data_IF_620673074591
#
_entry.id   IF_620673074591
#
_cell.length_a   1.000
_cell.length_b   1.000
_cell.length_c   1.000
_cell.angle_alpha   90.00
_cell.angle_beta   90.00
_cell.angle_gamma   90.00
#
_symmetry.space_group_name_H-M   'P 1'
#
loop_
_entity.id
_entity.type
_entity.pdbx_description
1 polymer ?
#
# COMPACT_ATOMS: atom_id res chain seq x y z
N UNK A 1 -12.82 -18.49 -7.85
CA UNK A 1 -12.07 -17.69 -7.25
C UNK A 1 -11.18 -16.76 -8.37
N UNK A 2 -11.20 -15.36 -7.94
CA UNK A 2 -10.29 -14.35 -8.89
C UNK A 2 -9.02 -14.75 -8.25
N UNK A 3 -7.82 -14.91 -9.10
CA UNK A 3 -6.78 -14.86 -9.15
C UNK A 3 -5.97 -13.89 -8.46
N UNK A 4 -6.53 -12.73 -8.37
CA UNK A 4 -6.20 -11.78 -7.67
C UNK A 4 -6.78 -11.26 -6.19
N UNK A 5 -7.93 -12.23 -5.94
CA UNK A 5 -8.76 -12.21 -5.00
C UNK A 5 -7.50 -11.41 -3.44
N UNK A 6 -6.37 -12.26 -3.13
CA UNK A 6 -5.78 -11.33 -2.45
C UNK A 6 -5.27 -10.37 -2.25
N UNK A 7 -4.56 -9.65 -3.52
CA UNK A 7 -3.64 -8.68 -3.52
C UNK A 7 -5.34 -7.65 -3.96
N UNK A 8 -6.60 -7.84 -3.65
CA UNK A 8 -7.71 -7.08 -3.35
C UNK A 8 -8.21 -6.92 -2.04
N UNK A 9 -7.38 -7.68 -1.44
CA UNK A 9 -8.21 -7.82 -0.03
C UNK A 9 -6.70 -7.12 1.04
N UNK A 10 -5.45 -6.94 0.38
CA UNK A 10 -4.79 -5.74 0.26
C UNK A 10 -5.30 -4.55 -0.01
N UNK A 11 -5.67 -4.37 -0.95
CA UNK A 11 -6.43 -3.01 -1.15
C UNK A 11 -7.03 -2.18 -0.20
N UNK A 12 -7.87 -2.98 0.32
CA UNK A 12 -8.76 -2.77 1.36
C UNK A 12 -8.16 -2.13 2.60
N UNK A 13 -7.07 -2.56 2.93
CA UNK A 13 -6.43 -2.70 3.76
C UNK A 13 -5.18 -1.05 3.77
N UNK A 14 -4.91 -0.71 2.53
CA UNK A 14 -3.70 0.03 1.59
C UNK A 14 -5.04 1.32 1.50
N UNK A 15 -6.59 0.87 1.22
CA UNK A 15 -7.07 2.15 1.39
C UNK A 15 -7.85 2.54 3.20
N UNK A 16 -8.14 1.84 3.47
CA UNK A 16 -8.44 2.09 5.32
C UNK A 16 -7.46 3.23 5.58
N UNK A 17 -5.85 2.77 5.26
CA UNK A 17 -4.77 3.59 6.18
C UNK A 17 -4.52 4.74 5.13
N UNK A 18 -5.13 4.64 4.11
CA UNK A 18 -5.07 6.04 3.12
C UNK A 18 -5.83 7.18 3.22
N UNK A 19 -7.09 6.29 4.12
CA UNK A 19 -8.38 7.27 4.51
C UNK A 19 -7.66 8.30 6.14
N UNK A 20 -6.70 7.25 6.58
CA UNK A 20 -6.48 7.33 8.00
C UNK A 20 -4.92 8.52 7.94
N UNK A 21 -3.98 8.59 6.81
CA UNK A 21 -3.04 9.27 6.11
C UNK A 21 -3.98 10.58 5.82
N UNK A 22 -4.97 10.82 5.43
CA UNK A 22 -5.69 12.29 5.05
C UNK A 22 -6.59 12.32 6.05
N UNK A 23 -6.95 12.39 7.16
CA UNK A 23 -7.16 12.82 8.58
C UNK A 23 -6.43 13.37 8.98
N UNK A 24 -4.82 12.12 9.11
CA UNK A 24 -4.10 12.78 9.81
C UNK A 24 -3.47 14.14 9.66
N UNK A 25 -3.36 14.54 8.08
CA UNK A 25 -3.09 15.57 7.67
C UNK A 25 -4.10 16.76 7.48
N UNK A 26 -5.30 16.44 7.82
CA UNK A 26 -6.33 17.05 7.35
C UNK A 26 -6.35 17.87 9.46
N UNK A 27 -5.96 16.64 10.10
CA UNK A 27 -5.48 17.40 11.62
C UNK A 27 -4.28 18.44 12.11
N UNK A 28 -3.34 17.84 10.97
CA UNK A 28 -1.98 18.78 10.95
C UNK A 28 -2.14 20.42 10.55
N UNK A 29 -2.88 20.39 9.60
CA UNK A 29 -3.50 21.44 9.11
C UNK A 29 -4.57 22.18 9.64
N UNK A 30 -5.30 22.00 10.34
CA UNK A 30 -5.87 22.28 11.84
C UNK A 30 -5.25 22.71 12.89
N UNK A 31 -3.68 22.83 13.01
CA UNK A 31 -3.07 23.05 13.96
C UNK A 31 -3.14 22.34 15.05
N UNK A 32 -3.43 20.76 15.03
CA UNK A 32 -3.64 19.51 15.99
C UNK A 32 -1.85 19.11 16.21
N UNK A 33 -1.54 18.74 16.81
CA UNK A 33 -0.53 17.82 17.24
C UNK A 33 -0.29 16.43 16.93
N UNK A 34 0.05 15.47 16.20
CA UNK A 34 0.20 14.42 16.00
C UNK A 34 1.22 13.36 16.81
N UNK A 35 0.77 12.19 18.04
CA UNK A 35 2.10 11.62 18.50
C UNK A 35 3.20 11.30 17.67
N UNK A 36 4.18 11.35 17.86
CA UNK A 36 5.13 10.45 16.95
C UNK A 36 5.10 8.69 16.82
N UNK A 37 4.57 8.06 17.84
CA UNK A 37 4.56 6.36 17.60
C UNK A 37 3.31 5.92 16.54
N UNK A 38 2.15 7.25 16.95
CA UNK A 38 1.42 6.92 15.48
C UNK A 38 1.80 6.98 14.36
N UNK A 39 2.24 8.00 13.96
CA UNK A 39 3.16 8.59 12.99
C UNK A 39 3.83 7.32 12.33
N UNK A 40 4.94 7.09 13.13
CA UNK A 40 5.94 5.83 13.33
C UNK A 40 5.21 4.58 12.54
N UNK A 41 3.68 4.23 13.07
CA UNK A 41 3.16 3.11 12.30
C UNK A 41 2.83 3.17 11.26
N UNK A 42 2.35 4.28 11.24
CA UNK A 42 2.06 4.98 9.38
C UNK A 42 2.61 4.67 8.39
N UNK A 43 3.92 5.44 8.66
CA UNK A 43 4.64 5.39 7.97
C UNK A 43 5.36 3.50 7.99
N UNK A 44 5.28 3.09 9.04
CA UNK A 44 5.88 1.39 8.87
C UNK A 44 5.14 0.30 7.73
N UNK A 45 3.72 1.08 8.02
CA UNK A 45 2.82 0.41 7.16
C UNK A 45 2.59 0.75 5.50
N UNK A 46 3.25 1.95 5.45
CA UNK A 46 3.58 2.23 4.16
C UNK A 46 4.62 1.80 3.34
N UNK A 47 5.90 1.58 4.26
CA UNK A 47 7.09 0.95 3.80
C UNK A 47 6.64 -0.58 3.57
N UNK A 48 6.38 -1.05 4.67
CA UNK A 48 6.31 -2.92 4.82
C UNK A 48 4.90 -3.64 4.26
N UNK A 49 4.35 -2.88 4.81
CA UNK A 49 2.71 -3.24 4.04
C UNK A 49 2.55 -3.72 2.84
N UNK A 50 2.70 -2.03 2.27
CA UNK A 50 2.17 -1.50 0.44
C UNK A 50 3.52 -1.57 0.16
N UNK A 51 4.45 -1.30 0.03
CA UNK A 51 5.50 -1.61 -0.83
C UNK A 51 6.48 -2.72 -0.75
N UNK A 52 6.91 -3.36 0.35
CA UNK A 52 7.70 -5.03 0.61
C UNK A 52 6.43 -5.74 0.20
N UNK A 53 5.85 -5.95 0.94
CA UNK A 53 4.27 -6.90 1.05
C UNK A 53 3.22 -7.28 -0.11
N UNK A 54 2.76 -6.35 -0.54
CA UNK A 54 2.04 -5.84 -1.54
C UNK A 54 2.45 -5.87 -2.89
N UNK A 55 3.23 -5.21 -3.06
CA UNK A 55 4.26 -4.96 -4.50
C UNK A 55 4.88 -6.08 -4.36
N UNK A 56 5.59 -6.51 -2.93
CA UNK A 56 6.35 -7.84 -3.50
C UNK A 56 5.26 -9.36 -4.10
N UNK A 57 4.25 -9.23 -3.58
CA UNK A 57 3.22 -10.27 -4.22
C UNK A 57 2.87 -9.68 -5.72
N UNK A 58 3.42 -9.11 -6.34
CA UNK A 58 3.25 -8.53 -7.52
C UNK A 58 4.43 -8.92 -8.61
N UNK A 59 5.64 -8.35 -7.87
CA UNK A 59 6.40 -8.22 -8.36
C UNK A 59 7.29 -9.40 -8.96
N UNK A 60 7.12 -10.13 -7.21
CA UNK A 60 8.04 -11.77 -7.53
C UNK A 60 6.68 -13.16 -7.59
N UNK A 61 5.81 -12.30 -8.29
CA UNK A 61 4.56 -13.49 -8.39
C UNK A 61 3.77 -13.19 -9.30
N UNK A 62 2.49 -12.33 -9.52
CA UNK A 62 1.68 -11.78 -9.96
C UNK A 62 2.40 -11.66 -12.11
N UNK A 63 3.21 -10.92 -11.99
CA UNK A 63 3.41 -10.02 -13.09
C UNK A 63 4.76 -11.04 -13.72
N UNK A 64 5.58 -12.18 -12.43
CA UNK A 64 6.21 -12.91 -13.47
C UNK A 64 5.14 -13.94 -14.26
N UNK A 65 4.06 -14.40 -13.77
CA UNK A 65 2.98 -15.21 -13.97
C UNK A 65 2.21 -14.73 -15.54
N UNK A 66 2.04 -12.98 -15.32
CA UNK A 66 1.66 -13.01 -16.63
C UNK A 66 2.05 -12.68 -17.38
N UNK A 67 3.48 -12.36 -17.04
CA UNK A 67 4.75 -12.42 -18.34
C UNK A 67 4.77 -13.92 -18.99
N UNK A 68 4.92 -14.97 -18.16
CA UNK A 68 4.75 -16.52 -18.74
C UNK A 68 3.41 -16.97 -19.25
N UNK A 69 2.47 -16.14 -19.29
CA UNK A 69 1.62 -16.10 -19.74
C UNK A 69 1.15 -15.51 -21.32
N UNK A 70 2.17 -14.38 -21.53
CA UNK A 70 2.24 -13.84 -22.64
C UNK A 70 1.78 -12.16 -22.34
N UNK A 71 1.77 -11.82 -21.39
CA UNK A 71 1.97 -9.85 -20.92
C UNK A 71 3.07 -9.49 -21.12
N UNK A 72 3.22 -8.57 -22.36
CA UNK A 72 4.78 -8.08 -22.34
C UNK A 72 5.33 -7.67 -20.74
N UNK A 73 6.48 -7.56 -20.20
CA UNK A 73 6.94 -6.75 -19.34
C UNK A 73 7.45 -5.66 -19.54
N UNK A 74 7.20 -5.19 -20.73
CA UNK A 74 7.80 -4.04 -21.04
C UNK A 74 6.71 -3.14 -21.96
N UNK A 75 6.70 -2.09 -22.23
CA UNK A 75 5.99 -1.37 -22.51
C UNK A 75 4.27 -1.68 -22.53
N UNK A 76 4.12 -1.78 -21.80
CA UNK A 76 2.66 -2.78 -21.45
C UNK A 76 2.14 -2.41 -19.91
N UNK A 77 1.10 -2.59 -19.61
CA UNK A 77 0.77 -2.40 -18.13
C UNK A 77 1.52 -2.96 -16.70
N UNK A 78 2.41 -4.07 -17.38
CA UNK A 78 3.52 -4.37 -15.96
C UNK A 78 4.30 -3.10 -15.75
N UNK A 79 5.01 -2.90 -17.13
CA UNK A 79 5.86 -1.93 -16.87
C UNK A 79 5.53 -0.73 -16.20
N UNK A 80 4.31 -0.02 -16.48
CA UNK A 80 3.71 1.09 -16.04
C UNK A 80 3.22 0.95 -14.32
N UNK A 81 3.31 -0.42 -13.85
CA UNK A 81 3.18 -0.27 -12.74
C UNK A 81 4.11 -0.63 -11.91
N UNK A 82 5.48 -1.32 -12.19
CA UNK A 82 6.67 -1.10 -12.06
C UNK A 82 7.40 0.01 -11.71
N UNK A 83 6.77 0.94 -12.84
CA UNK A 83 7.27 2.72 -12.88
C UNK A 83 6.67 3.36 -11.07
N UNK A 84 5.29 2.80 -11.46
CA UNK A 84 4.47 3.76 -10.27
C UNK A 84 4.91 3.05 -8.98
N UNK A 85 5.56 2.03 -8.54
CA UNK A 85 5.61 1.12 -7.20
C UNK A 85 7.37 1.93 -6.65
N UNK A 86 7.71 2.74 -7.68
CA UNK A 86 9.21 3.22 -7.79
C UNK A 86 8.59 4.72 -7.22
N UNK A 87 7.62 5.29 -7.76
CA UNK A 87 7.22 6.43 -7.05
C UNK A 87 6.53 6.58 -5.88
N UNK A 88 5.47 5.36 -5.79
CA UNK A 88 5.39 5.13 -4.40
C UNK A 88 6.14 4.50 -3.06
N UNK A 89 7.21 4.53 -3.78
CA UNK A 89 8.53 3.82 -2.63
C UNK A 89 8.90 5.55 -2.09
N UNK A 90 9.43 6.31 -3.45
CA UNK A 90 9.75 7.52 -3.38
C UNK A 90 9.20 8.37 -2.66
N UNK A 91 8.14 8.37 -2.97
CA UNK A 91 6.83 9.10 -1.97
C UNK A 91 6.49 8.85 -0.23
N UNK A 92 6.86 7.73 0.17
CA UNK A 92 7.25 7.12 1.33
C UNK A 92 8.27 7.66 1.76
N UNK A 93 9.47 7.26 1.25
CA UNK A 93 10.58 7.98 1.60
C UNK A 93 10.59 9.79 2.23
N UNK A 94 10.29 10.42 1.02
CA UNK A 94 10.07 11.96 1.30
C UNK A 94 8.42 12.28 2.75
N UNK A 95 7.60 11.27 2.53
CA UNK A 95 6.69 11.79 3.77
C UNK A 95 7.02 10.82 5.32
N UNK A 96 8.49 9.93 5.35
CA UNK A 96 9.22 9.26 6.69
C UNK A 96 10.26 10.40 6.82
N UNK A 97 10.85 11.40 5.56
CA UNK A 97 11.70 12.60 5.98
C UNK A 97 11.13 13.60 6.72
N UNK A 98 9.79 14.05 6.58
CA UNK A 98 8.68 14.73 6.61
C UNK A 98 8.11 15.03 7.84
N UNK A 99 8.27 13.53 8.23
CA UNK A 99 7.65 13.24 9.26
C UNK A 99 8.80 13.21 10.74
N UNK A 100 10.10 13.17 10.60
CA UNK A 100 10.95 13.18 11.19
C UNK A 100 11.07 14.52 11.80
N UNK A 101 11.00 15.47 10.74
CA UNK A 101 11.13 17.01 10.61
C UNK A 101 9.89 17.29 11.45
N UNK A 102 8.83 17.45 11.24
CA UNK A 102 7.50 17.57 12.03
C UNK A 102 7.80 17.27 13.57
N UNK A 103 8.36 15.76 13.62
CA UNK A 103 8.75 15.37 15.37
C UNK A 103 9.65 16.52 16.02
N UNK A 104 10.73 17.01 15.05
CA UNK A 104 11.89 17.64 15.62
C UNK A 104 11.33 18.94 15.50
N UNK A 105 10.62 19.47 15.19
CA UNK A 105 10.61 21.24 14.75
C UNK A 105 8.83 21.68 15.06
N UNK A 106 7.94 21.08 15.05
CA UNK A 106 6.66 21.17 15.11
C UNK A 106 5.69 21.70 14.18
N UNK A 107 6.68 21.99 12.73
CA UNK A 107 5.94 22.63 11.30
C UNK A 107 5.43 21.07 10.53
N UNK A 108 4.44 21.36 10.23
CA UNK A 108 3.77 19.91 9.51
C UNK A 108 3.31 20.49 7.84
N UNK A 109 3.80 21.98 7.83
CA UNK A 109 2.88 22.10 6.11
C UNK A 109 3.70 21.07 5.61
N UNK A 110 5.09 21.02 5.13
CA UNK A 110 6.11 19.25 4.45
C UNK A 110 5.05 17.98 4.27
N UNK A 111 5.17 17.71 5.95
CA UNK A 111 4.75 16.41 5.85
C UNK A 111 3.05 16.60 5.59
N UNK A 112 2.33 17.73 6.02
CA UNK A 112 0.84 17.55 4.73
C UNK A 112 0.89 17.01 3.65
N UNK A 113 1.72 17.83 2.82
CA UNK A 113 1.78 17.95 1.46
C UNK A 113 2.67 16.43 0.53
N UNK A 114 3.58 16.14 1.62
CA UNK A 114 3.59 14.57 1.33
C UNK A 114 2.66 13.55 1.99
N UNK A 115 2.15 13.79 2.79
CA UNK A 115 0.98 12.62 2.77
C UNK A 115 -0.01 12.39 1.87
N UNK A 116 -0.61 14.08 1.35
CA UNK A 116 -1.57 14.44 -0.22
C UNK A 116 -0.74 13.50 -1.15
N UNK A 117 0.88 14.03 -1.58
CA UNK A 117 0.71 13.69 -2.77
C UNK A 117 1.03 11.64 -2.53
N UNK A 118 1.18 11.12 -1.23
CA UNK A 118 1.57 9.60 -1.12
C UNK A 118 0.07 9.21 -1.12
N UNK A 119 -0.71 9.41 -0.34
CA UNK A 119 -2.27 9.01 -0.86
C UNK A 119 -2.69 9.35 -1.78
N UNK A 120 -2.77 10.14 -2.92
CA UNK A 120 -3.17 10.43 -4.03
C UNK A 120 -2.91 9.82 -5.15
N UNK A 121 -1.12 9.43 -5.13
CA UNK A 121 -0.94 8.54 -5.79
C UNK A 121 -1.22 7.12 -5.52
N UNK A 122 -1.09 6.59 -4.66
CA UNK A 122 -1.31 5.04 -4.26
C UNK A 122 -2.97 5.04 -4.69
N UNK A 123 -3.72 5.84 -4.06
CA UNK A 123 -5.49 5.61 -5.09
C UNK A 123 -5.36 5.26 -6.01
N UNK A 124 -4.70 6.54 -6.94
CA UNK A 124 -5.03 6.16 -8.39
C UNK A 124 -4.47 5.14 -9.08
N UNK A 125 -3.11 4.91 -8.60
CA UNK A 125 -2.27 3.01 -8.66
C UNK A 125 -3.54 2.08 -8.25
N UNK A 126 -3.71 2.01 -7.12
CA UNK A 126 -5.01 0.95 -6.85
C UNK A 126 -6.25 0.29 -8.15
N UNK A 127 -6.54 2.32 -8.25
CA UNK A 127 -7.32 2.02 -9.19
C UNK A 127 -7.21 1.24 -10.31
N UNK A 128 -5.71 2.08 -10.80
CA UNK A 128 -5.75 1.30 -12.30
C UNK A 128 -5.30 -0.20 -12.39
N UNK A 129 -5.00 -0.92 -10.99
CA UNK A 129 -4.71 -2.21 -10.74
C UNK A 129 -5.99 -2.60 -10.73
N UNK A 130 -7.07 -2.48 -9.63
CA UNK A 130 -8.12 -3.03 -9.46
C UNK A 130 -9.23 -2.83 -10.90
N UNK A 131 -9.14 -1.93 -11.83
CA UNK A 131 -10.01 -2.05 -13.01
C UNK A 131 -9.60 -2.18 -14.39
N UNK A 132 -8.31 -2.56 -14.61
CA UNK A 132 -7.62 -2.86 -15.40
C UNK A 132 -6.34 -3.80 -15.39
N UNK A 133 -5.44 -3.64 -14.79
CA UNK A 133 -4.48 -4.50 -14.43
C UNK A 133 -4.91 -6.52 -14.19
N UNK A 134 -5.70 -6.36 -12.97
CA UNK A 134 -6.04 -7.28 -11.80
C UNK A 134 -7.46 -7.96 -12.71
N UNK A 135 -8.30 -7.24 -13.71
CA UNK A 135 -9.55 -7.55 -14.68
C UNK A 135 -8.72 -8.22 -15.80
N UNK A 136 -7.56 -8.09 -16.47
CA UNK A 136 -6.97 -8.79 -17.02
C UNK A 136 -6.20 -9.64 -16.57
N UNK A 137 -5.48 -9.86 -15.86
CA UNK A 137 -5.11 -10.84 -15.03
C UNK A 137 -5.63 -12.42 -14.62
N UNK A 138 -6.86 -11.70 -14.25
CA UNK A 138 -7.98 -12.89 -13.95
C UNK A 138 -8.51 -13.57 -15.16
N UNK A 139 -8.80 -12.90 -16.45
CA UNK A 139 -8.98 -13.40 -17.47
C UNK A 139 -7.75 -14.59 -18.12
N UNK A 140 -6.28 -13.76 -17.64
CA UNK A 140 -5.41 -14.98 -18.30
C UNK A 140 -5.33 -16.00 -17.45
N UNK A 141 -5.82 -15.55 -16.17
CA UNK A 141 -4.84 -16.98 -15.51
C UNK A 141 -6.56 -17.69 -14.87
N UNK A 142 -7.23 -17.68 -15.72
CA UNK A 142 -8.86 -18.22 -15.50
C UNK A 142 -8.22 -20.36 -15.83
N UNK A 143 -8.74 -20.92 -14.52
CA UNK A 143 -8.14 -22.16 -14.63
C UNK A 143 -7.46 -22.32 -13.45
N UNK A 144 -6.07 -21.15 -13.09
CA UNK A 144 -5.30 -21.17 -12.52
C UNK A 144 -5.14 -20.45 -11.05
N UNK A 145 -6.43 -20.15 -10.77
CA UNK A 145 -6.86 -19.11 -9.45
C UNK A 145 -6.14 -19.91 -8.41
N UNK A 146 -6.47 -21.03 -8.37
CA UNK A 146 -5.80 -21.88 -6.81
C UNK A 146 -4.38 -21.84 -6.55
N UNK A 147 -3.68 -22.28 -7.77
CA UNK A 147 -2.24 -22.30 -7.71
C UNK A 147 -1.62 -20.56 -7.61
N UNK A 148 -2.34 -19.31 -8.25
CA UNK A 148 -1.43 -18.45 -8.30
C UNK A 148 -1.94 -17.76 -6.58
N UNK A 149 -3.46 -18.07 -6.14
CA UNK A 149 -3.35 -17.81 -4.31
C UNK A 149 -2.55 -18.10 -3.54
N UNK A 150 -2.23 -19.78 -4.30
CA UNK A 150 -0.86 -19.98 -3.27
C UNK A 150 0.64 -19.48 -3.28
N UNK A 151 0.60 -19.36 -4.35
CA UNK A 151 1.71 -18.72 -4.81
C UNK A 151 2.09 -17.20 -4.24
N UNK A 152 0.82 -16.60 -4.41
CA UNK A 152 0.62 -14.85 -3.56
C UNK A 152 1.08 -15.07 -1.99
N UNK A 153 0.20 -16.44 -1.48
CA UNK A 153 0.55 -16.88 -0.33
C UNK A 153 1.81 -16.68 0.57
N UNK A 154 2.51 -17.46 -0.45
CA UNK A 154 3.65 -17.99 -0.02
C UNK A 154 4.93 -16.74 -0.10
N UNK A 155 4.90 -15.85 -0.85
CA UNK A 155 5.38 -14.79 -1.30
C UNK A 155 5.09 -13.78 -0.36
N UNK A 156 3.76 -13.51 0.59
CA UNK A 156 3.22 -13.12 1.86
C UNK A 156 3.99 -13.64 2.99
N UNK A 157 3.78 -14.36 3.15
CA UNK A 157 4.78 -15.23 4.03
C UNK A 157 6.25 -15.23 3.97
N UNK A 158 6.51 -15.37 3.31
CA UNK A 158 7.66 -15.06 3.30
C UNK A 158 8.34 -13.18 3.50
N UNK A 159 7.53 -12.28 2.82
CA UNK A 159 8.01 -10.96 2.99
C UNK A 159 7.40 -10.48 4.38
N UNK A 160 6.82 -10.95 4.57
CA UNK A 160 6.31 -10.41 6.65
C UNK A 160 7.08 -11.60 7.32
N UNK A 161 7.38 -12.82 7.09
CA UNK A 161 8.49 -12.97 8.16
C UNK A 161 10.01 -12.74 8.12
N UNK A 162 10.40 -11.84 6.77
CA UNK A 162 11.52 -11.44 6.68
C UNK A 162 11.46 -9.70 7.34
N UNK A 163 10.38 -9.20 7.67
CA UNK A 163 9.64 -7.98 8.74
C UNK A 163 10.18 -8.38 10.09
N UNK A 164 9.73 -9.40 10.33
CA UNK A 164 9.36 -10.32 11.51
C UNK A 164 7.69 -9.69 11.79
N UNK A 165 6.95 -9.55 10.74
CA UNK A 165 5.40 -9.12 11.04
C UNK A 165 4.57 -10.17 10.81
N UNK A 166 3.39 -9.92 10.90
CA UNK A 166 2.68 -11.18 10.28
C UNK A 166 1.43 -10.07 9.70
N UNK A 167 0.30 -10.44 8.73
CA UNK A 167 -0.67 -9.76 8.53
C UNK A 167 -1.80 -9.80 9.38
N UNK A 168 -1.79 -10.40 10.19
CA UNK A 168 -2.26 -9.90 11.53
C UNK A 168 -2.05 -8.47 12.37
N UNK A 169 -0.88 -8.38 12.18
CA UNK A 169 -0.47 -7.23 13.25
C UNK A 169 -1.00 -5.83 12.05
N UNK A 170 -0.86 -5.98 10.67
CA UNK A 170 -1.05 -4.84 9.97
C UNK A 170 -2.65 -4.34 10.12
N UNK A 171 -3.08 -5.51 9.96
CA UNK A 171 -5.06 -5.61 10.27
C UNK A 171 -5.23 -4.92 11.73
N UNK A 172 -4.44 -5.21 12.33
CA UNK A 172 -4.98 -5.03 13.88
C UNK A 172 -4.57 -3.57 13.92
N UNK A 173 -3.48 -3.01 13.42
CA UNK A 173 -2.93 -1.53 13.20
C UNK A 173 -3.89 -0.81 12.39
N UNK A 174 -3.90 -1.35 11.15
CA UNK A 174 -5.44 -0.55 10.51
C UNK A 174 -6.69 0.03 11.10
N UNK A 175 -6.98 -1.53 11.81
CA UNK A 175 -8.37 -1.41 12.36
C UNK A 175 -8.03 -0.53 13.57
N UNK A 176 -7.16 -0.64 14.34
CA UNK A 176 -6.88 1.18 15.62
C UNK A 176 -6.72 2.07 14.73
N UNK A 177 -6.49 2.60 13.72
CA UNK A 177 -6.71 3.79 13.44
C UNK A 177 -7.94 3.99 12.82
N UNK A 178 -8.73 2.96 11.86
CA UNK A 178 -9.95 3.09 12.04
C UNK A 178 -10.73 3.53 12.96
N UNK A 179 -10.92 2.90 14.18
CA UNK A 179 -11.28 2.98 15.23
C UNK A 179 -11.32 4.66 15.51
N UNK A 180 -9.99 4.88 15.98
CA UNK A 180 -9.64 6.38 16.25
C UNK A 180 -10.06 7.29 15.07
N UNK A 181 -9.81 7.30 13.77
CA UNK A 181 -10.98 8.33 13.32
C UNK A 181 -11.86 8.40 13.57
N UNK A 182 -13.24 7.37 13.93
CA UNK A 182 -14.28 7.34 13.90
C UNK A 182 -14.92 7.88 15.19
N UNK A 183 -13.98 7.84 16.42
CA UNK A 183 -13.70 9.05 17.56
C UNK A 183 -13.86 9.99 17.48
N UNK A 184 -12.70 10.92 16.27
CA UNK A 184 -12.69 12.11 15.95
C UNK A 184 -13.89 12.87 15.05
N UNK A 185 -14.61 12.10 14.58
CA UNK A 185 -15.89 12.58 13.71
C UNK A 185 -17.21 12.69 14.21
N UNK A 186 -17.21 12.00 15.68
CA UNK A 186 -18.37 11.86 16.42
C UNK A 186 -18.87 12.79 17.77
#
# INVERSE_FOLDING_TARGET
>A
MSSTESLRNDHFLIEKMMRALNVTADLLQAGKSIPAPFLEQALDFTKNFTNVCHHGKEEDTLFPTLEKGGMPREGGPIARMLFEHEITKQLAEKMDASARAYVQTGSADQLVADIRSYTGHVSQHLTKENFRLFAMADMMLQGKAAQVGQELAKTEEAKLHSLGRTRGHYEQLVDSYDAEIRKKQA
#
